data_IF_238156818500
#
_entry.id   IF_238156818500
#
_cell.length_a   1.000
_cell.length_b   1.000
_cell.length_c   1.000
_cell.angle_alpha   90.00
_cell.angle_beta   90.00
_cell.angle_gamma   90.00
#
_symmetry.space_group_name_H-M   'P 1'
#
loop_
_entity.id
_entity.type
_entity.pdbx_description
1 polymer ?
#
# COMPACT_ATOMS: atom_id res chain seq x y z
N UNK A 1 -8.71 -2.45 -2.99
CA UNK A 1 -8.22 -1.26 -3.07
C UNK A 1 -8.31 -0.35 -4.51
N UNK A 2 -8.34 -1.18 -5.37
CA UNK A 2 -9.14 0.02 -6.84
C UNK A 2 -10.53 1.00 -6.79
N UNK A 3 -10.44 1.91 -7.54
CA UNK A 3 -11.40 2.49 -7.27
C UNK A 3 -12.56 1.87 -8.54
N UNK A 4 -13.24 0.99 -7.55
CA UNK A 4 -14.23 0.08 -8.17
C UNK A 4 -15.07 -0.60 -7.37
N UNK A 5 -16.45 -0.64 -7.46
CA UNK A 5 -17.40 -1.56 -6.17
C UNK A 5 -17.03 -2.58 -7.00
N UNK A 6 -17.88 -3.83 -6.77
CA UNK A 6 -17.67 -5.67 -6.71
C UNK A 6 -18.70 -5.71 -8.19
N UNK A 7 -19.88 -4.58 -8.49
CA UNK A 7 -20.41 -4.79 -9.63
C UNK A 7 -19.81 -4.52 -11.09
N UNK A 8 -18.48 -3.36 -10.62
CA UNK A 8 -17.43 -3.41 -11.97
C UNK A 8 -16.89 -4.11 -12.31
N UNK A 9 -17.36 -3.89 -14.03
CA UNK A 9 -16.29 -4.68 -14.99
C UNK A 9 -14.93 -5.06 -14.22
N UNK A 10 -14.66 -6.19 -15.02
CA UNK A 10 -13.37 -6.57 -13.99
C UNK A 10 -12.71 -6.78 -12.78
N UNK A 11 -13.48 -6.65 -11.83
CA UNK A 11 -13.11 -6.86 -10.45
C UNK A 11 -12.82 -8.00 -9.56
N UNK A 12 -13.42 -8.64 -10.62
CA UNK A 12 -13.06 -10.57 -10.19
C UNK A 12 -11.37 -10.42 -10.71
N UNK A 13 -10.88 -10.09 -11.63
CA UNK A 13 -9.30 -10.34 -11.74
C UNK A 13 -8.34 -10.23 -10.25
N UNK A 14 -8.71 -9.33 -8.85
CA UNK A 14 -7.90 -9.03 -8.13
C UNK A 14 -8.09 -10.45 -7.19
N UNK A 15 -9.52 -10.91 -7.48
CA UNK A 15 -9.49 -12.29 -6.86
C UNK A 15 -8.87 -13.70 -7.26
N UNK A 16 -9.03 -13.38 -8.69
CA UNK A 16 -8.28 -14.36 -9.41
C UNK A 16 -6.46 -14.66 -9.52
N UNK A 17 -6.29 -13.61 -9.65
CA UNK A 17 -4.31 -13.02 -9.36
C UNK A 17 -4.20 -13.35 -7.71
N UNK A 18 -5.30 -13.03 -6.70
CA UNK A 18 -4.76 -13.21 -5.14
C UNK A 18 -4.39 -15.09 -5.17
N UNK A 19 -5.75 -15.76 -5.79
CA UNK A 19 -5.85 -16.83 -5.97
C UNK A 19 -4.64 -17.43 -6.50
N UNK A 20 -4.24 -17.07 -7.50
CA UNK A 20 -3.51 -17.52 -8.71
C UNK A 20 -1.98 -17.52 -8.07
N UNK A 21 -1.83 -16.54 -7.00
CA UNK A 21 -0.26 -16.11 -6.72
C UNK A 21 -0.37 -16.73 -5.17
N UNK A 22 -1.55 -17.12 -4.65
CA UNK A 22 -1.04 -18.10 -3.08
C UNK A 22 -1.95 -19.49 -3.54
N UNK A 23 -2.45 -19.83 -4.13
CA UNK A 23 -2.27 -21.21 -4.59
C UNK A 23 -3.84 -21.80 -3.50
N UNK A 24 -4.55 -20.82 -3.58
CA UNK A 24 -5.87 -21.05 -2.65
C UNK A 24 -6.52 -19.97 -3.29
N UNK A 25 -8.23 -20.55 -2.86
CA UNK A 25 -9.23 -19.74 -3.10
C UNK A 25 -9.42 -18.34 -2.15
N UNK A 26 -9.05 -18.31 -1.19
CA UNK A 26 -9.14 -17.43 -0.20
C UNK A 26 -7.22 -17.43 0.43
N UNK A 27 -6.41 -16.63 -0.17
CA UNK A 27 -5.39 -16.26 0.77
C UNK A 27 -5.28 -16.55 1.77
N UNK A 28 -3.65 -17.60 2.44
CA UNK A 28 -4.43 -17.43 4.06
C UNK A 28 -3.48 -16.07 4.15
N UNK A 29 -3.99 -16.13 5.51
CA UNK A 29 -3.62 -15.13 6.46
C UNK A 29 -2.28 -15.32 7.31
N UNK A 30 -0.87 -14.46 7.33
CA UNK A 30 0.21 -14.77 8.01
C UNK A 30 0.45 -13.95 8.87
N UNK A 31 0.97 -14.10 10.35
CA UNK A 31 1.38 -13.02 10.92
C UNK A 31 2.59 -12.64 11.64
N UNK A 32 3.12 -11.74 11.26
CA UNK A 32 4.63 -11.36 11.91
C UNK A 32 4.92 -11.46 13.48
N UNK A 33 5.71 -12.03 13.96
CA UNK A 33 6.02 -11.91 15.20
C UNK A 33 6.51 -10.73 15.72
N UNK A 34 6.33 -9.83 16.54
CA UNK A 34 6.95 -8.50 16.79
C UNK A 34 6.21 -7.38 15.27
N UNK A 35 5.09 -7.66 15.00
CA UNK A 35 4.66 -6.96 14.00
C UNK A 35 5.18 -7.18 12.84
N UNK A 36 4.60 -5.95 11.35
CA UNK A 36 5.01 -6.04 10.64
C UNK A 36 6.85 -5.10 10.80
N UNK A 37 6.79 -4.41 11.83
CA UNK A 37 7.73 -3.27 11.66
C UNK A 37 9.52 -4.85 12.07
N UNK A 38 9.27 -6.02 12.73
CA UNK A 38 10.04 -6.63 12.36
C UNK A 38 10.73 -7.54 11.38
N UNK A 39 9.46 -7.02 10.33
CA UNK A 39 9.92 -7.96 8.90
C UNK A 39 10.64 -7.11 8.23
N UNK A 40 10.25 -5.54 8.48
CA UNK A 40 11.33 -4.29 7.94
C UNK A 40 12.44 -4.21 8.31
N UNK A 41 12.53 -4.51 9.80
CA UNK A 41 14.02 -4.49 10.25
C UNK A 41 14.74 -5.41 9.87
N UNK A 42 14.37 -6.29 10.20
CA UNK A 42 15.50 -7.97 9.48
C UNK A 42 15.47 -7.77 8.49
N UNK A 43 14.46 -7.04 7.24
CA UNK A 43 15.30 -6.77 5.43
C UNK A 43 16.37 -5.68 6.19
N UNK A 44 16.24 -4.70 6.41
CA UNK A 44 17.23 -3.57 6.58
C UNK A 44 18.54 -4.00 7.39
N UNK A 45 18.53 -5.12 8.28
CA UNK A 45 19.99 -5.78 9.21
C UNK A 45 20.26 -6.74 7.97
N UNK A 46 19.41 -7.20 7.77
CA UNK A 46 19.74 -8.01 6.08
C UNK A 46 20.78 -7.72 5.04
N UNK A 47 20.08 -6.34 4.21
CA UNK A 47 21.06 -5.66 3.97
C UNK A 47 22.09 -4.91 4.28
N UNK A 48 22.40 -4.81 5.11
CA UNK A 48 23.67 -4.24 6.03
C UNK A 48 24.77 -4.89 6.63
N UNK A 49 24.03 -6.53 6.75
CA UNK A 49 25.06 -7.44 6.59
C UNK A 49 25.37 -7.68 5.44
N UNK A 50 24.74 -7.26 4.22
CA UNK A 50 25.64 -7.15 3.14
C UNK A 50 26.25 -6.74 2.39
N UNK A 51 26.80 -5.80 3.39
CA UNK A 51 27.57 -4.40 2.99
C UNK A 51 26.56 -2.80 2.47
N UNK A 52 25.37 -3.04 2.69
CA UNK A 52 24.21 -1.84 2.33
C UNK A 52 24.49 -0.97 3.03
N UNK A 53 24.60 0.33 2.94
CA UNK A 53 24.36 1.47 3.80
C UNK A 53 23.10 1.73 3.54
N UNK A 54 22.28 1.99 5.20
CA UNK A 54 20.95 2.72 5.12
C UNK A 54 20.98 3.97 5.85
N UNK A 55 20.37 5.00 4.91
CA UNK A 55 20.00 6.83 5.52
C UNK A 55 18.87 6.87 5.62
N UNK A 56 18.24 7.52 6.75
CA UNK A 56 17.42 7.43 7.17
C UNK A 56 16.66 9.08 7.52
N UNK A 57 15.61 9.43 7.00
CA UNK A 57 15.47 11.18 7.25
C UNK A 57 16.25 11.55 6.36
N UNK A 58 16.50 11.03 4.75
CA UNK A 58 16.85 11.97 3.77
C UNK A 58 16.55 11.89 2.67
N UNK A 59 15.25 12.96 2.66
CA UNK A 59 14.48 12.87 0.73
C UNK A 59 15.26 12.89 0.44
N UNK A 60 15.25 12.00 -1.00
CA UNK A 60 15.14 12.30 -2.60
C UNK A 60 15.18 13.18 -3.29
N UNK A 61 15.51 14.16 -3.80
CA UNK A 61 14.87 15.66 -4.41
C UNK A 61 14.87 14.89 -5.96
N UNK A 62 15.46 14.75 -6.43
CA UNK A 62 16.29 14.53 -7.96
C UNK A 62 16.63 13.41 -8.43
N UNK A 63 16.68 12.69 -9.56
CA UNK A 63 17.32 11.85 -10.20
C UNK A 63 18.20 12.55 -10.86
N UNK A 64 19.30 12.38 -11.01
CA UNK A 64 21.03 13.35 -11.50
C UNK A 64 20.95 12.10 -12.83
N UNK A 65 20.86 12.90 -14.28
CA UNK A 65 20.73 12.40 -15.34
C UNK A 65 21.54 12.89 -16.17
N UNK A 66 22.24 12.24 -16.89
CA UNK A 66 23.28 12.77 -18.23
C UNK A 66 23.54 11.56 -19.21
N UNK A 67 22.97 12.58 -20.22
CA UNK A 67 23.23 11.77 -21.74
C UNK A 67 21.99 10.08 -21.82
N UNK A 68 21.07 10.75 -20.98
CA UNK A 68 19.72 9.53 -21.01
C UNK A 68 20.20 8.80 -20.04
N UNK A 69 21.16 9.14 -19.20
CA UNK A 69 21.53 7.97 -17.93
C UNK A 69 21.29 8.15 -16.85
N UNK A 70 20.92 7.71 -15.72
CA UNK A 70 20.78 7.75 -14.67
C UNK A 70 22.01 8.12 -13.93
N UNK A 71 22.88 8.82 -13.29
CA UNK A 71 24.41 8.76 -12.53
C UNK A 71 24.43 8.68 -11.18
N UNK A 72 22.97 9.06 -10.76
CA UNK A 72 22.90 9.09 -9.09
C UNK A 72 21.81 9.85 -8.91
N UNK A 73 21.84 10.36 -7.50
CA UNK A 73 20.54 11.36 -7.15
C UNK A 73 21.44 12.44 -6.56
N UNK A 74 20.08 13.84 -6.34
CA UNK A 74 20.02 14.59 -4.69
C UNK A 74 19.58 14.41 -4.00
N UNK A 75 19.84 15.05 -2.64
CA UNK A 75 19.58 14.90 -1.50
C UNK A 75 18.68 15.96 -1.37
N UNK A 76 17.80 16.34 -0.56
CA UNK A 76 16.98 17.45 0.30
C UNK A 76 18.14 18.50 0.91
N UNK A 77 18.80 19.16 0.76
CA UNK A 77 19.83 19.73 1.00
C UNK A 77 20.99 20.05 -0.20
N UNK A 78 20.88 19.19 -0.98
CA UNK A 78 21.82 19.63 -2.26
C UNK A 78 23.09 18.27 -2.15
N UNK A 79 23.35 17.60 -1.57
CA UNK A 79 24.22 16.96 -1.17
C UNK A 79 23.66 15.71 -2.37
N UNK A 80 25.06 15.24 -3.55
CA UNK A 80 25.20 14.33 -4.48
C UNK A 80 25.66 13.29 -4.37
N UNK A 81 24.85 12.25 -4.70
CA UNK A 81 25.29 10.48 -4.89
C UNK A 81 25.37 9.87 -5.81
N UNK A 82 26.72 9.62 -6.24
CA UNK A 82 26.78 9.63 -7.60
C UNK A 82 26.77 7.43 -7.48
N UNK A 83 26.22 6.91 -8.62
CA UNK A 83 26.07 5.42 -8.59
C UNK A 83 25.91 5.18 -10.22
N UNK A 84 26.15 4.10 -10.32
CA UNK A 84 25.96 3.41 -11.50
C UNK A 84 24.79 3.19 -12.05
N UNK A 85 23.78 2.95 -11.67
CA UNK A 85 22.05 2.85 -11.75
C UNK A 85 21.77 3.94 -10.43
N UNK A 86 20.38 4.03 -10.84
CA UNK A 86 19.25 3.88 -9.43
C UNK A 86 18.03 3.34 -9.70
N UNK A 87 17.83 3.06 -8.38
CA UNK A 87 16.63 1.75 -8.45
C UNK A 87 15.78 2.58 -7.56
N UNK A 88 14.27 2.80 -7.95
CA UNK A 88 13.65 3.70 -7.57
C UNK A 88 12.31 2.71 -6.96
N UNK A 89 11.89 2.71 -5.54
CA UNK A 89 10.94 1.85 -5.02
C UNK A 89 9.87 2.58 -4.88
N UNK A 90 9.95 4.30 -5.05
CA UNK A 90 8.54 4.86 -4.92
C UNK A 90 7.28 4.70 -5.93
N UNK A 91 6.68 4.84 -5.98
CA UNK A 91 5.46 4.99 -6.90
C UNK A 91 5.75 5.40 -8.10
N UNK A 92 5.07 5.07 -9.73
CA UNK A 92 5.40 5.50 -10.73
C UNK A 92 5.57 6.89 -11.08
N UNK A 93 4.66 7.25 -10.44
CA UNK A 93 4.08 8.84 -10.71
C UNK A 93 5.28 9.94 -9.59
N UNK A 94 5.48 9.30 -8.33
CA UNK A 94 6.54 9.69 -7.52
C UNK A 94 8.06 9.82 -8.32
N UNK A 95 8.39 9.05 -9.14
CA UNK A 95 9.55 8.43 -9.48
C UNK A 95 9.78 9.63 -11.01
N UNK A 96 8.30 9.50 -11.60
CA UNK A 96 8.67 10.73 -12.86
C UNK A 96 8.23 12.01 -13.14
N UNK A 97 6.95 11.93 -12.36
CA UNK A 97 6.67 13.54 -12.31
C UNK A 97 7.34 14.11 -10.84
N UNK A 98 7.95 13.52 -10.38
CA UNK A 98 8.53 14.37 -8.65
C UNK A 98 10.35 13.86 -8.76
N UNK A 99 10.38 13.05 -8.75
CA UNK A 99 11.93 12.46 -8.78
C UNK A 99 12.75 12.61 -10.45
N UNK A 100 12.00 12.94 -11.23
CA UNK A 100 12.60 12.93 -12.62
C UNK A 100 12.42 14.07 -13.34
N UNK A 101 13.42 14.82 -14.00
CA UNK A 101 13.32 16.16 -14.43
C UNK A 101 12.46 16.01 -16.06
N UNK A 102 11.16 17.14 -16.15
CA UNK A 102 10.57 16.08 -17.00
C UNK A 102 11.20 16.32 -18.87
N UNK A 103 12.56 17.70 -18.82
CA UNK A 103 13.27 17.61 -19.55
C UNK A 103 13.86 15.92 -20.31
N UNK A 104 14.05 14.93 -19.27
CA UNK A 104 14.90 13.86 -19.41
C UNK A 104 13.63 13.03 -20.07
N UNK A 105 12.37 13.09 -20.27
CA UNK A 105 11.48 12.16 -20.61
C UNK A 105 10.83 13.08 -21.79
N UNK A 106 10.44 11.44 -22.55
CA UNK A 106 9.69 11.82 -23.89
C UNK A 106 7.97 12.39 -23.43
N UNK A 107 7.72 13.64 -24.42
CA UNK A 107 6.13 14.18 -23.67
C UNK A 107 5.30 12.99 -24.14
N UNK A 108 5.36 12.14 -24.80
CA UNK A 108 3.97 10.98 -24.76
C UNK A 108 3.78 10.56 -23.66
N UNK A 109 5.44 9.70 -23.40
CA UNK A 109 5.80 9.24 -21.90
C UNK A 109 5.15 9.68 -20.65
N UNK A 110 5.55 10.98 -20.59
CA UNK A 110 4.87 11.56 -19.37
C UNK A 110 3.63 11.98 -19.30
N UNK A 111 2.87 12.71 -20.31
CA UNK A 111 1.45 12.38 -20.70
C UNK A 111 0.43 10.83 -20.35
N UNK A 112 1.03 9.92 -20.29
CA UNK A 112 1.05 8.13 -20.17
C UNK A 112 0.99 8.55 -18.68
N UNK A 113 2.07 8.81 -18.11
CA UNK A 113 2.70 8.66 -16.68
C UNK A 113 1.32 9.94 -15.74
N UNK A 114 0.79 10.62 -16.46
CA UNK A 114 0.15 11.70 -16.15
C UNK A 114 -1.17 11.35 -15.88
N UNK A 115 -1.93 10.57 -17.00
CA UNK A 115 -2.94 9.60 -16.47
C UNK A 115 -3.19 8.04 -15.95
N UNK A 116 -1.92 8.16 -15.58
CA UNK A 116 -1.56 6.81 -14.37
C UNK A 116 -2.65 6.55 -13.68
N UNK A 117 -3.15 5.64 -13.28
CA UNK A 117 -4.24 5.57 -12.28
C UNK A 117 -3.64 5.24 -10.86
N UNK A 118 -3.76 6.52 -10.17
CA UNK A 118 -3.18 5.93 -8.74
C UNK A 118 -4.09 6.57 -7.62
N UNK A 119 -5.59 6.72 -7.62
CA UNK A 119 -6.26 7.30 -6.48
C UNK A 119 -6.79 5.99 -6.04
N UNK A 120 -6.61 6.23 -4.52
CA UNK A 120 -6.65 5.56 -3.61
C UNK A 120 -8.29 5.62 -3.09
N UNK A 121 -8.57 4.29 -2.77
CA UNK A 121 -9.90 4.42 -2.24
C UNK A 121 -9.22 3.39 -0.54
N UNK A 122 -8.27 3.07 0.01
CA UNK A 122 -7.96 2.56 1.21
C UNK A 122 -7.77 3.87 2.53
N UNK A 123 -8.14 3.43 3.75
CA UNK A 123 -7.78 4.15 5.14
C UNK A 123 -7.74 3.14 6.09
N UNK A 124 -7.39 3.57 7.32
CA UNK A 124 -6.95 2.37 7.91
C UNK A 124 -7.43 3.28 9.04
N UNK A 125 -7.67 2.60 10.45
CA UNK A 125 -8.12 3.13 11.96
C UNK A 125 -7.64 1.79 12.76
N UNK A 126 -6.99 2.38 13.80
CA UNK A 126 -6.01 1.98 14.64
C UNK A 126 -7.11 2.33 15.92
N UNK A 127 -7.20 1.07 16.68
CA UNK A 127 -7.84 1.61 18.02
C UNK A 127 -7.19 0.91 18.82
N UNK A 128 -6.33 1.33 20.08
CA UNK A 128 -6.20 0.92 21.62
C UNK A 128 -7.28 0.49 22.66
N UNK A 129 -7.81 -0.82 22.61
CA UNK A 129 -9.00 -1.08 23.97
C UNK A 129 -8.30 -1.22 25.02
N UNK A 130 -9.32 -1.38 26.25
CA UNK A 130 -8.89 -1.55 27.38
C UNK A 130 -9.61 -2.86 27.49
N UNK A 131 -9.85 -3.88 26.82
CA UNK A 131 -10.89 -5.16 26.51
C UNK A 131 -10.30 -5.52 25.46
N UNK A 132 -11.13 -7.05 25.28
CA UNK A 132 -11.33 -7.54 23.95
C UNK A 132 -13.42 -7.11 23.73
N UNK A 133 -13.39 -6.97 22.66
CA UNK A 133 -14.97 -6.44 22.43
C UNK A 133 -15.57 -7.31 22.34
N UNK A 134 -16.82 -7.77 22.62
CA UNK A 134 -17.81 -8.44 22.53
C UNK A 134 -18.90 -8.72 21.43
N UNK A 135 -18.74 -9.21 20.46
CA UNK A 135 -19.18 -9.31 19.58
C UNK A 135 -20.43 -10.44 19.87
N UNK A 136 -21.55 -9.81 19.19
CA UNK A 136 -22.84 -10.42 19.37
C UNK A 136 -22.94 -12.08 18.14
N UNK A 137 -22.50 -12.58 17.26
CA UNK A 137 -22.45 -13.36 16.80
C UNK A 137 -21.51 -14.41 17.75
N UNK A 138 -20.71 -14.16 18.93
CA UNK A 138 -20.05 -15.16 19.29
C UNK A 138 -20.50 -14.98 20.88
N UNK A 139 -21.77 -14.60 21.35
CA UNK A 139 -22.01 -15.10 22.70
C UNK A 139 -22.12 -16.23 22.89
N UNK A 140 -22.04 -17.51 22.53
CA UNK A 140 -21.86 -18.78 22.74
C UNK A 140 -20.67 -19.35 22.19
N UNK A 141 -19.63 -18.44 21.93
CA UNK A 141 -18.64 -18.87 22.00
C UNK A 141 -17.97 -19.18 23.26
N UNK A 142 -17.07 -20.53 23.18
CA UNK A 142 -16.23 -20.42 24.63
C UNK A 142 -14.78 -19.47 24.98
N UNK A 143 -14.48 -19.65 26.08
CA UNK A 143 -13.28 -18.67 26.03
C UNK A 143 -13.32 -17.22 25.46
N UNK A 144 -14.57 -16.34 25.64
CA UNK A 144 -14.34 -14.55 25.24
C UNK A 144 -14.42 -14.59 23.94
N UNK A 145 -14.50 -16.21 22.76
CA UNK A 145 -14.52 -15.48 21.11
C UNK A 145 -12.91 -15.67 21.41
N UNK A 146 -11.87 -15.26 21.79
CA UNK A 146 -10.64 -15.28 21.65
C UNK A 146 -9.91 -15.69 20.35
N UNK A 147 -10.32 -17.24 19.88
CA UNK A 147 -9.79 -17.80 19.02
C UNK A 147 -10.38 -17.59 17.20
N UNK A 148 -11.49 -17.26 17.45
CA UNK A 148 -12.34 -16.72 16.34
C UNK A 148 -11.90 -15.17 15.88
N UNK A 149 -11.71 -14.48 17.11
CA UNK A 149 -11.14 -13.52 16.99
C UNK A 149 -10.19 -12.53 16.38
N UNK A 150 -9.19 -13.93 16.90
CA UNK A 150 -7.46 -14.06 16.25
C UNK A 150 -7.25 -14.25 14.95
N UNK A 151 -8.55 -14.75 14.46
CA UNK A 151 -8.89 -14.51 12.57
C UNK A 151 -8.47 -12.96 12.08
N UNK A 152 -9.26 -13.32 10.62
CA UNK A 152 -9.89 -12.17 9.93
C UNK A 152 -11.07 -11.74 10.11
N UNK A 153 -11.44 -10.47 11.03
CA UNK A 153 -13.23 -10.19 10.69
C UNK A 153 -13.71 -9.18 9.94
N UNK A 154 -14.93 -9.68 9.25
CA UNK A 154 -15.09 -9.16 8.19
C UNK A 154 -16.45 -8.95 8.65
N UNK A 155 -15.99 -6.95 8.14
CA UNK A 155 -17.59 -6.94 8.06
C UNK A 155 -18.32 -6.04 7.00
N UNK A 156 -19.05 -6.49 5.75
CA UNK A 156 -19.30 -6.96 4.69
C UNK A 156 -20.43 -7.65 4.46
N UNK A 157 -21.74 -7.30 4.97
CA UNK A 157 -22.85 -8.69 4.36
C UNK A 157 -23.08 -9.15 3.45
N UNK A 158 -23.24 -7.91 2.27
CA UNK A 158 -23.35 -8.87 0.87
C UNK A 158 -22.95 -8.09 -0.23
N UNK A 159 -22.91 -8.01 -1.32
CA UNK A 159 -22.40 -7.67 -2.47
C UNK A 159 -22.69 -5.80 -2.72
N UNK A 160 -24.12 -6.14 -2.64
CA UNK A 160 -24.88 -4.90 -2.61
C UNK A 160 -24.11 -3.86 -1.51
N UNK A 161 -24.12 -4.11 -0.73
CA UNK A 161 -23.83 -3.31 0.69
C UNK A 161 -21.89 -2.37 0.26
N UNK A 162 -21.15 -3.64 -0.60
CA UNK A 162 -19.63 -3.10 -0.82
C UNK A 162 -20.20 -2.16 -1.99
N UNK A 163 -20.67 -2.68 -2.75
CA UNK A 163 -21.59 -1.48 -4.08
C UNK A 163 -21.98 0.09 -3.44
N UNK A 164 -22.87 -0.19 -2.42
CA UNK A 164 -23.41 1.12 -1.72
C UNK A 164 -22.36 1.91 -1.41
N UNK A 165 -21.07 1.10 -0.43
CA UNK A 165 -20.10 1.74 0.28
C UNK A 165 -19.08 1.84 -1.07
N UNK A 166 -19.21 1.83 -1.99
CA UNK A 166 -18.37 2.32 -3.01
C UNK A 166 -19.07 3.26 -4.00
N UNK A 167 -20.22 3.41 -4.53
CA UNK A 167 -21.04 4.68 -4.55
C UNK A 167 -20.89 5.96 -3.63
N UNK A 168 -20.70 5.59 -2.31
CA UNK A 168 -20.16 6.79 -2.06
C UNK A 168 -19.17 7.50 -2.31
N UNK A 169 -18.05 6.87 -2.64
CA UNK A 169 -16.58 6.90 -3.10
C UNK A 169 -16.57 7.50 -4.47
N UNK A 170 -17.36 6.83 -5.48
CA UNK A 170 -17.26 7.47 -6.80
C UNK A 170 -17.78 8.93 -6.62
N UNK A 171 -18.82 9.06 -5.76
CA UNK A 171 -19.41 10.62 -5.57
C UNK A 171 -18.71 11.47 -4.80
N UNK A 172 -17.59 11.09 -4.75
CA UNK A 172 -16.03 11.84 -3.59
C UNK A 172 -16.74 11.88 -1.91
N UNK A 173 -17.73 10.87 -1.94
CA UNK A 173 -18.04 11.10 -0.10
C UNK A 173 -17.31 9.50 0.40
N UNK A 174 -17.13 9.49 1.31
CA UNK A 174 -17.22 8.02 2.13
C UNK A 174 -18.16 7.24 2.53
N UNK A 175 -18.71 5.80 2.96
CA UNK A 175 -19.95 5.22 3.32
C UNK A 175 -19.67 5.28 4.68
N UNK A 176 -20.76 5.92 4.99
CA UNK A 176 -21.48 5.48 6.45
C UNK A 176 -21.83 4.65 6.74
N UNK A 177 -21.30 3.76 6.04
CA UNK A 177 -21.48 2.36 6.17
C UNK A 177 -20.65 1.84 5.68
N UNK A 178 -18.99 1.87 6.01
CA UNK A 178 -17.80 1.09 5.09
C UNK A 178 -17.75 -0.04 5.23
N UNK A 179 -17.26 -1.10 4.47
CA UNK A 179 -16.43 -2.42 4.38
C UNK A 179 -15.37 -2.21 5.58
N UNK A 180 -15.41 -2.94 6.53
CA UNK A 180 -14.58 -2.83 7.52
C UNK A 180 -13.35 -4.55 7.31
N UNK A 181 -12.35 -4.70 7.26
CA UNK A 181 -11.42 -5.74 7.61
C UNK A 181 -11.10 -5.26 8.86
N UNK A 182 -10.73 -6.44 9.66
CA UNK A 182 -10.39 -5.83 10.92
C UNK A 182 -9.73 -7.33 11.70
N UNK A 183 -8.23 -7.04 12.23
CA UNK A 183 -7.78 -7.97 13.11
C UNK A 183 -6.80 -7.69 14.49
N UNK A 184 -7.15 -8.55 14.82
CA UNK A 184 -6.84 -7.77 16.43
C UNK A 184 -5.46 -8.82 16.92
N UNK A 185 -4.41 -7.85 16.28
CA UNK A 185 -3.02 -9.13 16.39
C UNK A 185 -2.30 -9.52 17.79
N UNK A 186 -2.98 -8.39 18.43
CA UNK A 186 -1.98 -8.72 19.81
C UNK A 186 -2.77 -9.72 20.37
N UNK A 187 -3.69 -10.73 20.11
CA UNK A 187 -4.75 -11.83 20.19
C UNK A 187 -3.19 -13.19 20.28
N UNK A 188 -2.81 -12.85 18.66
CA UNK A 188 -1.91 -14.21 18.16
C UNK A 188 -0.22 -13.67 18.66
N UNK A 189 -0.43 -12.59 18.92
CA UNK A 189 1.16 -11.50 19.68
C UNK A 189 1.07 -10.72 21.15
N UNK A 190 0.99 -11.19 22.21
CA UNK A 190 0.85 -10.32 22.74
C UNK A 190 1.66 -9.54 23.21
N UNK A 191 2.88 -9.31 22.29
CA UNK A 191 4.17 -8.64 22.76
C UNK A 191 3.46 -7.20 22.36
N UNK A 192 2.67 -6.95 21.60
CA UNK A 192 2.12 -6.14 20.85
C UNK A 192 1.56 -4.87 21.60
N UNK A 193 1.18 -5.46 22.74
CA UNK A 193 -0.14 -3.90 23.80
C UNK A 193 0.46 -4.69 25.10
N UNK A 194 0.24 -4.39 26.31
CA UNK A 194 0.11 -4.02 27.32
C UNK A 194 -0.70 -5.07 28.07
N UNK A 195 -0.31 -6.33 28.90
CA UNK A 195 -1.65 -6.84 29.63
C UNK A 195 -2.65 -6.62 29.49
N UNK A 196 -3.68 -7.29 29.11
CA UNK A 196 -5.35 -7.07 29.09
C UNK A 196 -5.76 -5.68 28.41
N UNK A 197 -4.73 -5.44 27.36
CA UNK A 197 -5.28 -4.17 26.64
C UNK A 197 -4.78 -4.94 24.90
N UNK A 198 -5.95 -4.40 24.00
CA UNK A 198 -5.85 -4.56 22.63
C UNK A 198 -5.56 -3.79 21.88
N UNK A 199 -5.04 -4.24 20.34
CA UNK A 199 -5.03 -3.25 19.14
C UNK A 199 -5.43 -3.60 18.40
N UNK A 200 -6.45 -2.94 18.03
CA UNK A 200 -7.32 -3.48 16.85
C UNK A 200 -6.83 -2.78 15.58
N UNK A 201 -6.82 -3.62 14.15
CA UNK A 201 -6.31 -2.67 12.87
C UNK A 201 -7.70 -3.09 12.27
N UNK A 202 -7.86 -1.86 11.31
CA UNK A 202 -8.98 -2.15 10.92
C UNK A 202 -8.69 -1.31 9.62
N UNK A 203 -8.83 -2.15 8.54
CA UNK A 203 -8.47 -1.44 6.90
C UNK A 203 -10.03 -1.69 6.67
N UNK A 204 -10.43 -0.21 5.65
CA UNK A 204 -11.07 0.37 5.62
C UNK A 204 -11.77 0.70 4.26
N UNK A 205 -12.62 0.25 3.21
CA UNK A 205 -13.42 0.46 1.91
C UNK A 205 -14.63 1.54 2.03
N UNK A 206 -14.72 2.19 1.48
CA UNK A 206 -13.74 2.91 0.54
C UNK A 206 -13.84 4.26 1.13
N UNK A 207 -12.85 5.02 1.01
CA UNK A 207 -12.45 6.26 1.11
C UNK A 207 -11.83 6.79 0.24
N UNK A 208 -11.95 7.85 -0.55
CA UNK A 208 -11.92 8.93 -1.72
C UNK A 208 -10.53 9.77 -1.36
N UNK A 209 -9.78 9.75 -1.93
CA UNK A 209 -8.48 10.73 -2.02
C UNK A 209 -8.63 11.85 -1.90
N UNK A 210 -9.77 12.34 -2.93
CA UNK A 210 -10.36 13.55 -2.70
C UNK A 210 -11.92 13.54 -2.41
N UNK A 211 -12.18 14.67 -1.72
CA UNK A 211 -13.26 14.56 -0.82
C UNK A 211 -14.12 15.76 -1.64
N UNK A 212 -15.40 15.53 -2.31
CA UNK A 212 -16.45 16.65 -3.00
C UNK A 212 -16.58 17.82 -2.12
N UNK A 213 -16.80 17.58 -0.40
CA UNK A 213 -16.79 18.57 0.33
C UNK A 213 -15.85 18.86 1.36
N UNK A 214 -14.76 19.62 1.99
CA UNK A 214 -13.81 19.75 3.06
C UNK A 214 -12.58 18.79 2.40
N UNK A 215 -12.16 18.30 3.07
CA UNK A 215 -10.53 17.61 3.37
C UNK A 215 -10.43 16.48 4.28
N UNK A 216 -9.59 15.95 4.32
CA UNK A 216 -8.95 14.65 5.20
C UNK A 216 -8.57 15.35 6.28
N UNK A 217 -8.19 16.55 6.63
CA UNK A 217 -8.28 17.09 7.60
C UNK A 217 -9.09 17.57 8.62
N UNK A 218 -10.68 18.22 8.09
CA UNK A 218 -11.35 18.27 8.97
C UNK A 218 -12.50 17.46 8.75
N UNK A 219 -12.58 16.28 7.82
CA UNK A 219 -13.49 14.98 7.93
C UNK A 219 -13.07 14.02 8.44
N UNK A 220 -11.24 14.01 9.24
CA UNK A 220 -11.25 12.60 9.46
C UNK A 220 -11.89 12.16 10.81
N UNK A 221 -11.95 13.22 12.30
CA UNK A 221 -12.56 12.38 12.94
C UNK A 221 -14.18 11.95 12.76
N UNK A 222 -14.94 12.42 12.01
CA UNK A 222 -16.62 11.90 11.52
C UNK A 222 -16.04 10.62 10.77
N UNK A 223 -15.11 10.37 9.98
CA UNK A 223 -14.81 9.14 8.91
C UNK A 223 -14.66 8.11 10.31
N UNK A 224 -13.77 8.38 10.96
CA UNK A 224 -13.47 7.35 12.02
C UNK A 224 -14.48 7.25 13.38
N UNK A 225 -15.39 8.22 13.59
CA UNK A 225 -16.97 7.73 14.02
C UNK A 225 -17.73 7.08 13.20
N UNK A 226 -17.99 6.91 11.96
CA UNK A 226 -18.32 6.47 10.76
C UNK A 226 -18.21 4.85 11.06
N UNK A 227 -16.61 4.64 10.80
CA UNK A 227 -15.92 3.41 11.26
C UNK A 227 -16.42 2.41 12.56
N UNK A 228 -16.28 3.30 13.39
CA UNK A 228 -16.71 2.96 15.05
C UNK A 228 -18.06 2.60 15.36
N UNK A 229 -18.79 3.37 14.86
CA UNK A 229 -20.02 3.13 14.54
C UNK A 229 -20.98 1.83 13.90
N UNK A 230 -20.20 1.57 13.00
CA UNK A 230 -20.05 0.06 12.20
C UNK A 230 -19.76 -0.83 12.70
N UNK A 231 -18.81 -0.44 13.59
CA UNK A 231 -18.61 -1.85 14.55
C UNK A 231 -19.36 -1.79 15.66
N UNK A 232 -19.42 -0.70 16.32
CA UNK A 232 -20.71 -0.92 17.47
C UNK A 232 -22.03 -1.94 17.59
N UNK A 233 -22.64 -1.94 15.98
CA UNK A 233 -23.52 -2.39 15.41
C UNK A 233 -22.94 -3.59 15.77
N UNK A 234 -21.96 -4.12 15.66
CA UNK A 234 -21.54 -6.15 15.91
C UNK A 234 -20.83 -6.11 17.04
N UNK A 235 -20.06 -5.01 17.72
CA UNK A 235 -19.84 -5.12 19.14
C UNK A 235 -19.79 -3.97 19.73
N UNK A 236 -21.22 -4.13 20.07
CA UNK A 236 -21.81 -2.99 21.51
C UNK A 236 -21.00 -2.21 22.12
N UNK A 237 -20.23 -2.75 22.49
CA UNK A 237 -19.01 -2.63 23.73
C UNK A 237 -17.92 -1.90 23.61
N UNK A 238 -17.73 -1.95 21.91
CA UNK A 238 -16.45 -1.45 21.41
C UNK A 238 -16.09 0.02 21.79
N UNK A 239 -17.36 0.54 21.57
CA UNK A 239 -17.26 2.11 21.91
C UNK A 239 -16.40 2.57 23.08
N UNK A 240 -16.99 1.53 24.54
CA UNK A 240 -16.22 2.27 25.78
C UNK A 240 -15.03 1.99 26.18
N UNK A 241 -14.48 1.08 25.54
CA UNK A 241 -13.59 0.12 25.68
C UNK A 241 -12.44 1.01 24.80
N UNK A 242 -12.24 1.81 24.07
CA UNK A 242 -11.28 2.41 23.17
C UNK A 242 -10.55 3.64 23.99
N UNK A 243 -9.27 3.10 24.10
CA UNK A 243 -8.47 4.17 25.20
C UNK A 243 -7.86 5.38 24.13
N UNK A 244 -7.74 4.84 22.73
CA UNK A 244 -7.11 5.48 21.83
C UNK A 244 -7.53 5.24 20.52
N UNK A 245 -7.87 6.03 19.30
CA UNK A 245 -7.97 6.13 18.43
C UNK A 245 -7.11 6.63 17.44
N UNK A 246 -6.30 6.34 16.24
CA UNK A 246 -5.74 6.43 15.00
C UNK A 246 -6.68 6.43 13.50
N UNK A 247 -6.62 7.67 12.77
CA UNK A 247 -7.19 7.28 11.34
C UNK A 247 -6.19 7.47 10.79
N UNK A 248 -5.60 6.62 9.58
CA UNK A 248 -5.03 7.10 8.68
C UNK A 248 -5.56 7.26 7.24
N UNK A 249 -5.70 8.50 6.97
CA UNK A 249 -6.45 9.03 5.49
C UNK A 249 -5.51 8.67 4.41
N UNK A 250 -6.39 8.38 2.82
CA UNK A 250 -5.53 8.48 1.45
C UNK A 250 -4.41 9.73 1.61
N UNK A 251 -4.70 10.98 2.10
CA UNK A 251 -3.70 11.72 2.08
C UNK A 251 -2.98 11.71 3.44
N UNK A 252 -3.14 10.96 4.21
CA UNK A 252 -1.85 10.84 5.12
C UNK A 252 -1.07 9.48 4.55
N UNK A 253 -1.75 8.68 3.40
CA UNK A 253 -0.77 7.32 3.04
C UNK A 253 0.51 8.18 1.63
N UNK A 254 -0.33 9.56 1.33
CA UNK A 254 0.58 10.15 0.86
C UNK A 254 1.67 11.13 1.26
N UNK A 255 1.12 11.56 2.10
CA UNK A 255 2.47 12.58 3.16
C UNK A 255 2.97 11.77 3.98
N UNK A 256 3.07 10.97 4.90
CA UNK A 256 3.69 10.20 5.42
C UNK A 256 4.52 9.00 4.73
N UNK A 257 3.93 8.17 3.95
CA UNK A 257 4.55 7.02 3.04
C UNK A 257 4.81 7.51 1.29
N UNK A 258 4.85 8.57 1.62
CA UNK A 258 4.71 8.95 -0.10
C UNK A 258 4.42 8.16 -1.25
N UNK A 259 3.23 7.21 -1.00
CA UNK A 259 2.02 6.98 -2.09
C UNK A 259 1.63 7.98 -2.78
N UNK A 260 1.51 8.22 -3.98
CA UNK A 260 1.00 9.32 -4.37
C UNK A 260 -0.70 8.90 -5.04
N UNK A 261 -1.58 9.64 -4.50
CA UNK A 261 -2.70 9.52 -4.00
C UNK A 261 -3.22 8.84 -3.71
N UNK A 262 -2.49 8.65 -2.67
CA UNK A 262 -2.94 7.31 -1.25
C UNK A 262 -2.89 5.86 -1.75
N UNK A 263 -2.55 5.49 -3.17
CA UNK A 263 -2.81 3.82 -3.45
C UNK A 263 -2.13 3.02 -2.71
N UNK A 264 -2.26 2.59 -1.65
CA UNK A 264 -1.49 1.42 -1.30
C UNK A 264 -0.82 0.39 -2.22
N UNK A 265 -0.94 -0.09 -3.38
CA UNK A 265 -0.59 -0.78 -4.18
C UNK A 265 0.07 0.29 -5.52
N UNK A 266 0.27 1.59 -5.37
CA UNK A 266 1.22 2.03 -6.35
C UNK A 266 0.41 2.55 -7.55
N UNK A 267 -1.17 1.56 -7.53
CA UNK A 267 -1.65 2.01 -9.31
C UNK A 267 -2.60 1.32 -9.28
N UNK A 268 -4.12 1.66 -10.00
CA UNK A 268 -4.50 0.51 -10.41
C UNK A 268 -4.74 -1.11 -10.11
N UNK A 269 -5.71 -2.37 -9.68
CA UNK A 269 -5.40 -3.40 -10.18
C UNK A 269 -6.19 -3.91 -11.23
N UNK A 270 -6.17 -3.32 -12.31
CA UNK A 270 -7.28 -3.36 -13.36
C UNK A 270 -6.59 -4.07 -14.44
N UNK A 271 -7.25 -4.93 -15.60
CA UNK A 271 -6.59 -5.52 -16.48
C UNK A 271 -6.02 -4.48 -17.28
N UNK A 272 -6.19 -3.67 -17.42
CA UNK A 272 -5.96 -2.43 -18.61
C UNK A 272 -4.45 -1.81 -17.95
N UNK A 273 -4.05 -2.09 -16.57
CA UNK A 273 -3.05 -1.29 -15.81
C UNK A 273 -2.39 -2.60 -14.91
N UNK A 274 -2.39 -3.99 -15.58
CA UNK A 274 -1.72 -4.54 -14.91
C UNK A 274 -1.11 -5.91 -15.57
N UNK A 275 -0.79 -6.62 -15.55
CA UNK A 275 1.04 -7.31 -15.62
C UNK A 275 1.53 -6.61 -16.74
N UNK A 276 1.88 -6.92 -18.42
CA UNK A 276 2.35 -5.88 -19.10
C UNK A 276 2.40 -4.54 -19.77
N UNK A 277 0.93 -4.08 -18.85
CA UNK A 277 0.60 -2.43 -18.86
C UNK A 277 0.83 -1.77 -17.30
N UNK A 278 2.03 -2.50 -16.79
CA UNK A 278 2.38 -2.25 -15.42
C UNK A 278 3.62 -1.72 -15.26
N UNK A 279 4.18 -0.45 -15.59
CA UNK A 279 3.49 0.38 -15.35
C UNK A 279 3.14 1.51 -15.86
N UNK A 280 3.84 0.58 -17.00
CA UNK A 280 2.68 1.50 -18.97
C UNK A 280 3.99 0.44 -19.65
N UNK A 281 2.91 0.06 -20.91
CA UNK A 281 3.42 -0.87 -21.91
C UNK A 281 4.41 -0.15 -22.49
N UNK A 282 5.51 -1.01 -22.82
CA UNK A 282 6.79 -1.26 -23.16
C UNK A 282 7.82 -1.12 -22.30
N UNK A 283 7.00 -0.55 -20.66
CA UNK A 283 8.18 -0.55 -19.50
C UNK A 283 7.49 -1.15 -18.62
N UNK A 284 7.40 -2.47 -18.21
CA UNK A 284 6.92 -3.22 -17.63
C UNK A 284 8.06 -4.09 -17.13
N UNK A 285 8.78 -4.48 -17.90
CA UNK A 285 10.15 -5.24 -17.39
C UNK A 285 11.09 -4.27 -16.73
N UNK A 286 10.51 -3.85 -15.72
CA UNK A 286 11.79 -3.10 -14.71
C UNK A 286 12.49 -1.58 -14.86
N UNK A 287 13.17 -1.79 -16.24
CA UNK A 287 13.45 -0.75 -16.90
C UNK A 287 12.62 0.96 -17.00
N UNK A 288 12.92 1.46 -17.13
CA UNK A 288 12.57 2.65 -17.40
C UNK A 288 13.45 3.34 -18.98
N UNK A 289 12.51 4.62 -19.16
CA UNK A 289 12.76 5.36 -20.46
C UNK A 289 14.49 6.09 -20.62
N UNK A 290 15.13 6.38 -19.35
CA UNK A 290 16.26 6.43 -18.61
C UNK A 290 17.02 5.20 -18.60
N UNK A 291 18.45 5.06 -19.34
CA UNK A 291 19.16 3.97 -18.84
C UNK A 291 19.70 4.10 -17.60
N UNK A 292 19.25 3.06 -16.81
CA UNK A 292 20.30 2.86 -15.53
C UNK A 292 19.49 3.14 -14.46
N UNK A 293 18.27 3.67 -14.76
CA UNK A 293 17.23 3.62 -13.68
C UNK A 293 16.23 2.84 -13.71
N UNK A 294 15.68 2.32 -12.90
CA UNK A 294 15.11 1.35 -12.23
C UNK A 294 13.93 1.34 -11.49
N UNK A 295 13.06 0.64 -11.79
CA UNK A 295 11.35 0.44 -11.09
C UNK A 295 11.59 -0.65 -10.08
N UNK A 296 11.24 -0.67 -8.94
CA UNK A 296 11.61 -2.00 -8.47
C UNK A 296 10.32 -2.07 -6.86
N UNK A 297 9.29 -1.17 -6.66
CA UNK A 297 7.93 -1.59 -6.10
C UNK A 297 7.29 -1.77 -6.57
N UNK A 298 5.94 -1.54 -5.66
CA UNK A 298 4.72 -2.52 -5.68
C UNK A 298 3.41 -1.49 -7.15
N UNK A 299 4.38 -0.67 -7.75
CA UNK A 299 3.93 0.12 -9.10
C UNK A 299 4.68 -0.74 -10.44
N UNK A 300 5.52 -1.80 -10.08
CA UNK A 300 5.88 -2.83 -10.99
C UNK A 300 5.28 -4.43 -10.96
N UNK A 301 4.83 -5.24 -12.00
CA UNK A 301 4.97 -6.11 -11.65
C UNK A 301 5.30 -7.23 -10.85
N UNK A 302 4.74 -8.13 -10.26
CA UNK A 302 3.47 -8.73 -10.34
C UNK A 302 2.10 -7.57 -9.85
N UNK A 303 2.79 -6.05 -9.07
CA UNK A 303 1.96 -5.88 -8.08
C UNK A 303 2.40 -5.45 -6.46
N UNK A 304 1.04 -5.01 -6.08
CA UNK A 304 1.64 -4.70 -4.38
C UNK A 304 1.41 -5.57 -3.31
N UNK A 305 0.98 -5.56 -2.18
CA UNK A 305 1.29 -6.50 -1.15
C UNK A 305 3.00 -6.89 -0.73
N UNK A 306 2.98 -7.82 0.41
CA UNK A 306 3.89 -8.27 0.75
C UNK A 306 4.43 -9.36 0.13
N UNK A 307 4.74 -9.42 -1.34
CA UNK A 307 5.31 -10.36 -2.06
C UNK A 307 6.71 -10.49 -2.28
N UNK A 308 7.72 -9.33 -2.11
CA UNK A 308 8.75 -8.69 -2.21
C UNK A 308 9.06 -9.30 -4.00
N UNK A 309 8.07 -9.26 -4.73
CA UNK A 309 8.60 -9.91 -6.08
C UNK A 309 9.21 -8.95 -6.93
N UNK A 310 7.95 -7.91 -6.91
CA UNK A 310 8.99 -6.74 -7.79
C UNK A 310 9.87 -6.70 -7.73
N UNK A 311 10.85 -6.42 -6.14
CA UNK A 311 12.16 -6.36 -5.72
C UNK A 311 13.25 -7.32 -6.48
N UNK A 312 12.49 -8.65 -6.29
CA UNK A 312 12.94 -9.76 -6.48
C UNK A 312 13.57 -9.73 -7.97
N UNK A 313 12.81 -9.13 -9.19
CA UNK A 313 12.79 -9.57 -10.35
C UNK A 313 13.30 -8.14 -11.33
N UNK A 314 13.38 -7.00 -10.54
CA UNK A 314 13.96 -5.93 -10.87
C UNK A 314 15.44 -6.81 -10.36
N UNK A 315 15.81 -6.52 -9.59
CA UNK A 315 17.27 -7.28 -9.19
C UNK A 315 17.37 -8.38 -10.14
N UNK A 316 16.95 -9.24 -10.72
CA UNK A 316 17.72 -9.81 -11.84
C UNK A 316 17.66 -9.33 -13.27
N UNK A 317 16.90 -8.51 -13.88
CA UNK A 317 17.43 -7.43 -14.54
C UNK A 317 18.53 -6.30 -14.44
N UNK A 318 18.28 -6.13 -13.53
CA UNK A 318 19.29 -5.15 -13.42
C UNK A 318 21.07 -5.77 -13.20
N UNK A 319 21.11 -7.11 -12.41
CA UNK A 319 22.73 -7.38 -12.39
C UNK A 319 22.72 -8.31 -13.86
N UNK A 320 21.68 -8.24 -15.15
CA UNK A 320 21.80 -8.96 -15.90
C UNK A 320 22.38 -7.50 -17.13
N UNK A 321 21.71 -6.37 -17.38
CA UNK A 321 22.58 -5.16 -17.31
C UNK A 321 23.67 -4.86 -17.04
N UNK A 322 24.21 -4.89 -15.81
CA UNK A 322 25.28 -4.54 -15.29
C UNK A 322 26.58 -5.37 -15.83
N UNK A 323 26.18 -6.66 -15.96
CA UNK A 323 27.25 -7.33 -16.29
C UNK A 323 27.06 -7.34 -18.01
N UNK A 324 26.20 -6.77 -18.93
CA UNK A 324 26.46 -6.82 -20.04
C UNK A 324 27.29 -4.99 -20.20
N UNK A 325 27.05 -4.36 -19.39
CA UNK A 325 27.80 -3.01 -19.09
C UNK A 325 29.27 -3.43 -19.14
N UNK A 326 29.63 -4.08 -18.40
CA UNK A 326 31.30 -4.94 -18.28
C UNK A 326 31.75 -5.41 -19.37
N UNK A 327 30.81 -6.35 -20.03
CA UNK A 327 31.67 -7.05 -21.16
C UNK A 327 31.62 -5.88 -22.23
N UNK A 328 31.13 -4.96 -22.74
CA UNK A 328 31.04 -3.96 -23.77
C UNK A 328 31.63 -2.96 -22.85
N UNK A 329 32.82 -2.54 -22.49
CA UNK A 329 32.58 -0.88 -22.13
C UNK A 329 32.78 0.14 -22.97
N UNK A 330 32.86 0.14 -24.38
CA UNK A 330 32.84 0.98 -25.37
C UNK A 330 31.73 1.25 -25.97
N UNK A 331 30.61 1.21 -25.91
CA UNK A 331 29.51 1.93 -26.53
C UNK A 331 28.18 2.08 -26.13
#
# INVERSE_FOLDING_TARGET
GAFAGPWSAGTSLGLLAQSALSGHAIAPASFVRGGMGALTHALGEAAKGAGAEVRTGVGVERVLVKDERAVGVVLEGGEQIRARCVVSNADPRRTYLRLVDPTDLDPDFLLKIRNYRSTGTAAKVNLALDGLPSFAALKNAGADGAAELSGRIHIGPDIDYLERAFDAAKYGDYSPAPYLDITIPTLTDPSLAPTGKHVVSIYVQFAPYTLKEGDWTSRREEFGDAVVKTLSIYAPDVADLIIQRQTITPLDLEREYGLTGGHPLHGEMTLDQFFTFRPLIGWAQYRTPIKGLYLCGAGTHPGGGLTCAPGANASREIVKDLKAARSHPNN
#
